data_IF_470552421911
#
_entry.id   IF_470552421911
#
_cell.length_a   1.000
_cell.length_b   1.000
_cell.length_c   1.000
_cell.angle_alpha   90.00
_cell.angle_beta   90.00
_cell.angle_gamma   90.00
#
_symmetry.space_group_name_H-M   'P 1'
#
loop_
_entity.id
_entity.type
_entity.pdbx_description
1 polymer ?
#
# COMPACT_ATOMS: atom_id res chain seq x y z
N UNK A 1 -8.21 -13.23 18.31
CA UNK A 1 -8.14 -12.35 17.72
C UNK A 1 -7.95 -12.89 16.10
N UNK A 2 -9.00 -12.92 14.97
CA UNK A 2 -8.82 -13.05 13.99
C UNK A 2 -8.14 -11.85 13.26
N UNK A 3 -7.33 -12.06 12.03
CA UNK A 3 -6.70 -10.85 11.11
C UNK A 3 -8.13 -10.29 10.52
N UNK A 4 -8.98 -10.35 10.27
CA UNK A 4 -10.71 -9.81 9.54
C UNK A 4 -10.83 -8.94 10.94
N UNK A 5 -10.83 -9.28 11.89
CA UNK A 5 -11.21 -8.31 13.59
C UNK A 5 -10.68 -7.05 13.46
N UNK A 6 -9.39 -7.49 13.53
CA UNK A 6 -8.07 -6.28 13.70
C UNK A 6 -8.51 -5.26 12.51
N UNK A 7 -8.27 -5.55 11.26
CA UNK A 7 -8.26 -4.60 10.38
C UNK A 7 -9.59 -4.39 10.16
N UNK A 8 -10.74 -4.12 10.38
CA UNK A 8 -12.12 -4.09 11.02
C UNK A 8 -12.15 -3.24 12.43
N UNK A 9 -11.85 -3.48 12.76
CA UNK A 9 -11.16 -2.65 14.38
C UNK A 9 -10.42 -1.38 13.66
N UNK A 10 -9.41 -1.38 13.43
CA UNK A 10 -8.34 -0.31 13.07
C UNK A 10 -9.11 0.60 11.56
N UNK A 11 -10.01 0.26 11.10
CA UNK A 11 -10.88 0.77 9.84
C UNK A 11 -11.52 1.81 10.80
N UNK A 12 -12.37 1.67 11.75
CA UNK A 12 -13.45 1.76 12.70
C UNK A 12 -12.61 3.06 13.19
N UNK A 13 -11.69 2.78 14.10
CA UNK A 13 -10.71 3.93 14.74
C UNK A 13 -10.13 5.20 13.70
N UNK A 14 -9.71 4.95 12.54
CA UNK A 14 -9.09 5.68 11.44
C UNK A 14 -10.75 6.47 11.39
N UNK A 15 -11.97 6.17 10.59
CA UNK A 15 -13.02 6.54 10.46
C UNK A 15 -13.33 8.15 12.03
N UNK A 16 -13.34 7.49 12.89
CA UNK A 16 -13.81 7.74 14.34
C UNK A 16 -12.74 8.87 14.36
N UNK A 17 -10.80 8.94 13.88
CA UNK A 17 -10.28 10.21 14.14
C UNK A 17 -10.77 11.62 13.01
N UNK A 18 -10.98 10.98 11.66
CA UNK A 18 -11.83 11.59 10.65
C UNK A 18 -12.97 12.45 11.12
N UNK A 19 -13.51 11.98 11.98
CA UNK A 19 -14.96 13.04 12.02
C UNK A 19 -14.60 13.59 13.16
N UNK A 20 -13.81 13.23 14.18
CA UNK A 20 -12.79 14.49 15.40
C UNK A 20 -12.35 15.37 14.82
N UNK A 21 -11.33 14.98 13.50
CA UNK A 21 -10.93 15.94 12.88
C UNK A 21 -11.83 17.20 12.05
N UNK A 22 -12.99 16.77 11.65
CA UNK A 22 -14.55 17.72 11.29
C UNK A 22 -15.38 18.10 12.39
N UNK A 23 -15.17 18.00 13.57
CA UNK A 23 -16.39 18.04 14.63
C UNK A 23 -16.07 19.44 14.64
N UNK A 24 -17.11 20.49 15.03
CA UNK A 24 -16.91 22.07 14.84
C UNK A 24 -17.92 22.60 15.54
N UNK A 25 -18.36 24.08 16.26
CA UNK A 25 -19.64 24.55 16.91
C UNK A 25 -20.57 24.65 16.20
N UNK A 26 -20.64 24.23 14.40
CA UNK A 26 -21.60 24.63 13.69
C UNK A 26 -21.61 22.78 13.11
N UNK A 27 -21.51 21.75 13.95
CA UNK A 27 -21.90 20.69 13.31
C UNK A 27 -23.23 20.35 13.21
N UNK A 28 -23.84 19.74 12.38
CA UNK A 28 -25.74 19.63 12.21
C UNK A 28 -25.37 17.92 13.40
N UNK A 29 -26.65 18.42 14.08
CA UNK A 29 -27.01 16.87 15.04
C UNK A 29 -27.22 16.13 13.92
N UNK A 30 -27.46 15.58 12.99
CA UNK A 30 -27.72 14.68 12.19
C UNK A 30 -26.09 13.80 12.18
N UNK A 31 -25.26 14.62 11.91
CA UNK A 31 -24.19 14.31 12.06
C UNK A 31 -23.40 13.89 13.08
N UNK A 32 -23.57 14.73 14.38
CA UNK A 32 -23.35 14.18 15.86
C UNK A 32 -24.24 13.01 16.10
N UNK A 33 -24.98 12.27 15.63
CA UNK A 33 -25.85 11.17 15.52
C UNK A 33 -25.59 10.15 14.87
N UNK A 34 -24.94 10.27 13.77
CA UNK A 34 -24.09 9.23 12.92
C UNK A 34 -22.79 9.19 14.16
N UNK A 35 -21.59 9.94 14.31
CA UNK A 35 -20.18 10.27 14.49
C UNK A 35 -21.08 8.87 16.07
N UNK A 36 -21.87 9.24 16.90
CA UNK A 36 -22.34 8.63 17.65
C UNK A 36 -22.73 6.76 17.78
N UNK A 37 -23.12 6.65 16.47
CA UNK A 37 -23.07 5.47 16.11
C UNK A 37 -21.93 4.51 15.88
N UNK A 38 -21.37 5.42 14.85
CA UNK A 38 -19.66 4.75 14.61
C UNK A 38 -18.53 4.87 15.54
N UNK A 39 -19.18 5.45 17.39
CA UNK A 39 -18.33 5.30 18.41
C UNK A 39 -19.02 4.56 19.02
N UNK A 40 -20.44 3.67 19.18
CA UNK A 40 -21.09 2.36 19.82
C UNK A 40 -20.34 1.05 18.57
N UNK A 41 -20.12 1.47 17.14
CA UNK A 41 -19.64 0.06 16.46
C UNK A 41 -18.39 -0.14 16.73
N UNK A 42 -17.37 1.03 16.69
CA UNK A 42 -16.07 0.80 17.27
C UNK A 42 -16.13 -0.42 18.61
N UNK A 43 -16.93 0.31 19.52
CA UNK A 43 -16.59 -0.06 21.00
C UNK A 43 -17.25 -1.46 20.89
N UNK A 44 -18.11 -1.80 20.40
CA UNK A 44 -18.46 -3.37 20.48
C UNK A 44 -17.94 -4.06 19.57
N UNK A 45 -16.94 -3.80 18.87
CA UNK A 45 -15.82 -4.43 17.75
C UNK A 45 -14.42 -4.55 18.97
N UNK A 46 -14.25 -3.61 19.86
CA UNK A 46 -13.18 -3.78 20.76
C UNK A 46 -13.70 -4.82 21.61
N UNK A 47 -14.89 -4.28 22.34
CA UNK A 47 -15.28 -5.64 23.18
C UNK A 47 -15.25 -7.13 22.79
N UNK A 48 -16.14 -7.17 21.76
CA UNK A 48 -15.25 -8.69 21.06
C UNK A 48 -14.04 -8.80 20.97
N UNK A 49 -13.49 -8.23 20.51
CA UNK A 49 -11.70 -8.75 20.41
C UNK A 49 -10.83 -8.66 21.98
N UNK A 50 -11.59 -7.91 23.14
CA UNK A 50 -11.03 -8.26 24.58
C UNK A 50 -11.73 -9.80 24.73
N UNK A 51 -12.83 -9.86 24.60
CA UNK A 51 -13.84 -10.80 25.48
C UNK A 51 -12.99 -12.27 23.94
N UNK A 52 -12.84 -11.73 23.18
CA UNK A 52 -11.91 -13.40 22.38
C UNK A 52 -10.60 -13.79 22.79
N UNK A 53 -10.79 -14.81 22.96
CA UNK A 53 -9.45 -16.07 23.34
C UNK A 53 -8.75 -15.64 22.48
N UNK A 54 -7.26 -15.87 22.90
CA UNK A 54 -6.15 -15.59 21.70
C UNK A 54 -5.90 -16.91 21.03
N UNK A 55 -6.17 -16.51 19.91
CA UNK A 55 -5.90 -18.11 19.10
C UNK A 55 -4.46 -18.49 19.36
N UNK A 56 -4.50 -20.13 19.85
CA UNK A 56 -3.61 -20.54 20.36
C UNK A 56 -3.22 -21.34 19.30
N UNK A 57 -2.31 -21.58 18.22
CA UNK A 57 -1.48 -22.28 17.69
C UNK A 57 -0.76 -23.49 18.60
N UNK A 58 -0.31 -24.53 18.05
CA UNK A 58 0.15 -25.69 17.86
C UNK A 58 1.85 -25.74 18.33
N UNK A 59 2.04 -24.48 17.67
CA UNK A 59 4.02 -24.07 17.55
C UNK A 59 4.32 -24.11 18.85
N UNK A 60 5.98 -24.10 18.84
CA UNK A 60 6.02 -23.89 20.14
C UNK A 60 6.52 -22.48 19.71
N UNK A 61 7.04 -22.38 18.59
CA UNK A 61 7.86 -20.82 18.17
C UNK A 61 6.38 -19.59 18.62
N UNK A 62 5.87 -19.61 18.33
CA UNK A 62 4.43 -19.03 18.09
C UNK A 62 3.13 -19.18 18.94
N UNK A 63 3.23 -19.85 20.13
CA UNK A 63 2.02 -20.62 20.66
C UNK A 63 0.65 -19.28 20.77
N UNK A 64 0.72 -18.32 20.12
CA UNK A 64 -0.24 -17.43 20.75
C UNK A 64 -0.23 -16.31 18.72
N UNK A 65 0.27 -16.69 17.80
CA UNK A 65 0.51 -16.42 16.27
C UNK A 65 -1.03 -17.00 16.11
N UNK A 66 -0.88 -15.94 14.56
CA UNK A 66 -1.83 -16.06 14.23
C UNK A 66 -2.32 -17.64 13.49
N UNK A 67 -3.32 -18.02 13.45
CA UNK A 67 -3.71 -19.57 13.33
C UNK A 67 -4.53 -19.49 11.65
N UNK A 68 -3.76 -20.63 11.24
CA UNK A 68 -3.95 -21.24 10.03
C UNK A 68 -4.92 -22.44 10.00
N UNK A 69 -6.35 -22.67 9.36
CA UNK A 69 -6.67 -24.35 9.45
C UNK A 69 -6.26 -25.43 8.70
N UNK A 70 -5.71 -24.89 7.60
CA UNK A 70 -5.05 -25.94 6.93
C UNK A 70 -3.47 -26.02 7.08
N UNK A 71 -2.85 -25.52 8.02
CA UNK A 71 -1.51 -25.50 8.71
C UNK A 71 -1.50 -26.69 9.39
N UNK A 72 -0.48 -27.51 9.19
CA UNK A 72 0.11 -28.61 10.36
C UNK A 72 -0.53 -28.51 11.75
N UNK A 73 0.85 -27.32 12.31
CA UNK A 73 0.46 -26.92 13.53
C UNK A 73 -0.25 -25.63 13.63
N UNK A 74 -1.24 -25.70 12.83
CA UNK A 74 -1.86 -24.19 12.68
C UNK A 74 -1.37 -22.86 12.60
N UNK A 75 -0.23 -22.63 12.45
CA UNK A 75 0.67 -21.39 12.63
C UNK A 75 0.82 -21.20 11.34
N UNK A 76 -0.13 -20.04 11.29
CA UNK A 76 -0.03 -19.44 9.77
C UNK A 76 1.51 -18.53 9.43
N UNK A 77 2.52 -18.41 10.44
CA UNK A 77 3.95 -17.87 10.12
C UNK A 77 4.70 -18.96 9.76
N UNK A 78 4.57 -19.98 10.33
CA UNK A 78 5.29 -21.06 9.97
C UNK A 78 4.63 -22.10 8.71
N UNK A 79 4.01 -21.76 8.67
CA UNK A 79 3.37 -22.35 7.30
C UNK A 79 3.57 -21.24 5.96
N UNK A 80 3.37 -20.46 6.27
CA UNK A 80 3.88 -18.94 5.28
C UNK A 80 5.32 -19.25 4.91
N UNK A 81 5.89 -19.55 5.91
CA UNK A 81 7.37 -20.07 5.23
C UNK A 81 8.18 -21.29 4.96
N UNK A 82 6.94 -22.73 5.23
CA UNK A 82 7.20 -24.10 4.28
C UNK A 82 6.74 -23.42 2.95
N UNK A 83 5.54 -22.67 2.69
CA UNK A 83 4.88 -22.47 1.73
C UNK A 83 6.12 -21.69 1.05
N UNK A 84 6.61 -20.88 0.91
CA UNK A 84 7.33 -20.14 0.51
C UNK A 84 8.84 -20.99 -0.03
N UNK A 85 9.10 -21.77 1.13
CA UNK A 85 10.05 -22.74 0.73
C UNK A 85 10.22 -23.74 -0.31
N UNK A 86 8.87 -24.44 -0.53
CA UNK A 86 8.10 -25.15 -1.54
C UNK A 86 8.32 -24.80 -2.90
N UNK A 87 7.52 -23.43 -2.92
CA UNK A 87 7.94 -22.69 -4.08
C UNK A 87 9.23 -22.04 -4.57
N UNK A 88 10.26 -22.10 -3.78
CA UNK A 88 11.85 -22.24 -4.31
C UNK A 88 11.97 -23.34 -4.93
N UNK A 89 11.88 -24.97 -3.98
CA UNK A 89 12.07 -25.94 -4.42
C UNK A 89 11.16 -26.51 -5.54
N UNK A 90 9.90 -26.06 -6.11
CA UNK A 90 9.24 -25.96 -7.05
C UNK A 90 9.86 -24.98 -8.47
N UNK A 91 10.08 -23.90 -8.42
CA UNK A 91 10.94 -22.65 -8.59
C UNK A 91 12.38 -23.77 -9.61
N UNK A 92 13.34 -24.34 -8.36
CA UNK A 92 14.37 -25.27 -8.37
C UNK A 92 14.01 -26.81 -9.35
N UNK A 93 12.54 -26.74 -9.80
CA UNK A 93 12.42 -28.25 -10.41
C UNK A 93 12.06 -28.16 -11.87
N UNK A 94 11.85 -26.82 -11.97
CA UNK A 94 11.59 -26.44 -13.53
C UNK A 94 12.66 -26.14 -14.45
N UNK A 95 13.87 -27.01 -13.61
CA UNK A 95 15.52 -26.25 -14.57
C UNK A 95 16.22 -25.13 -13.84
N UNK A 96 17.71 -24.90 -13.91
CA UNK A 96 18.21 -23.87 -12.88
C UNK A 96 17.07 -22.97 -13.41
N UNK A 97 17.11 -21.73 -12.33
CA UNK A 97 16.33 -20.25 -12.44
C UNK A 97 17.60 -20.06 -13.23
N UNK A 98 17.61 -19.36 -14.63
CA UNK A 98 18.99 -19.25 -15.67
C UNK A 98 19.83 -18.00 -14.42
N UNK A 99 20.82 -18.52 -14.10
CA UNK A 99 21.73 -17.98 -13.15
C UNK A 99 21.54 -16.33 -13.35
N UNK A 100 21.32 -15.93 -12.22
CA UNK A 100 21.15 -14.25 -12.00
C UNK A 100 22.47 -14.61 -12.60
N UNK A 101 23.26 -13.67 -13.60
CA UNK A 101 24.41 -13.29 -13.97
C UNK A 101 24.75 -12.54 -13.13
N UNK A 102 26.26 -11.96 -12.68
CA UNK A 102 26.89 -10.97 -11.84
C UNK A 102 26.08 -9.94 -12.63
N UNK A 103 24.92 -9.59 -11.83
CA UNK A 103 24.29 -8.39 -11.78
C UNK A 103 25.02 -7.28 -12.53
N UNK A 104 25.93 -7.20 -13.76
CA UNK A 104 26.43 -6.18 -14.77
C UNK A 104 25.05 -5.09 -13.88
N UNK A 105 25.77 -3.72 -13.13
CA UNK A 105 25.11 -2.87 -12.77
C UNK A 105 24.25 -2.27 -14.47
N UNK A 106 23.29 -2.63 -14.85
CA UNK A 106 22.94 -2.46 -16.32
C UNK A 106 22.71 -0.92 -16.03
N UNK A 107 23.64 0.00 -16.94
CA UNK A 107 23.85 1.22 -16.54
C UNK A 107 22.30 1.89 -16.61
N UNK A 108 21.37 2.60 -15.58
CA UNK A 108 20.27 2.76 -16.07
C UNK A 108 20.55 3.63 -16.83
N UNK A 109 19.71 3.92 -18.01
CA UNK A 109 19.58 4.95 -18.48
C UNK A 109 18.77 6.15 -18.22
N UNK A 110 18.75 6.06 -16.32
CA UNK A 110 17.65 6.81 -16.16
C UNK A 110 18.08 7.26 -14.34
N UNK A 111 18.16 8.60 -14.05
CA UNK A 111 19.10 9.31 -13.47
C UNK A 111 18.75 8.10 -11.67
N UNK A 112 20.00 8.35 -11.48
CA UNK A 112 20.36 7.98 -10.08
C UNK A 112 19.72 9.07 -9.38
N UNK A 113 18.81 9.01 -7.90
CA UNK A 113 18.46 10.08 -7.40
C UNK A 113 19.62 10.55 -6.96
N UNK A 114 20.01 11.84 -6.87
CA UNK A 114 20.75 12.83 -6.39
C UNK A 114 20.81 12.37 -4.79
N UNK A 115 21.77 12.46 -4.29
CA UNK A 115 22.17 12.64 -2.98
C UNK A 115 21.76 13.59 -1.76
N UNK A 116 21.35 14.80 -2.67
CA UNK A 116 20.60 15.86 -2.61
C UNK A 116 18.88 16.09 -3.18
N UNK A 117 17.92 15.91 -3.55
CA UNK A 117 17.20 15.84 -4.56
C UNK A 117 16.64 17.21 -4.38
N UNK A 118 16.57 18.13 -5.41
CA UNK A 118 16.15 19.19 -5.51
C UNK A 118 14.06 19.48 -5.86
N UNK A 119 13.27 20.08 -4.93
CA UNK A 119 11.69 20.02 -5.41
C UNK A 119 11.63 20.14 -6.83
N UNK A 120 11.15 19.39 -7.61
CA UNK A 120 11.19 19.12 -9.10
C UNK A 120 9.89 19.65 -9.18
N UNK A 121 9.07 20.57 -10.00
CA UNK A 121 7.93 20.72 -10.51
C UNK A 121 7.57 19.98 -11.39
N UNK A 122 6.47 18.76 -11.25
CA UNK A 122 6.02 18.15 -12.16
C UNK A 122 4.32 18.06 -12.20
N UNK A 123 4.03 17.45 -13.50
CA UNK A 123 2.35 17.80 -13.99
C UNK A 123 2.07 16.20 -14.08
N UNK A 124 0.80 16.05 -12.90
CA UNK A 124 0.37 14.47 -12.75
C UNK A 124 -1.21 14.13 -13.08
N UNK A 125 -0.97 13.65 -14.31
CA UNK A 125 -1.89 12.86 -15.33
C UNK A 125 -3.06 12.30 -14.32
N UNK A 126 -4.23 12.17 -14.26
CA UNK A 126 -4.86 11.85 -13.29
C UNK A 126 -5.96 11.46 -13.83
N UNK A 127 -6.15 9.85 -13.29
CA UNK A 127 -8.30 9.70 -13.98
C UNK A 127 -8.86 9.13 -12.90
N UNK A 128 -10.24 9.18 -12.76
CA UNK A 128 -11.24 8.76 -11.81
C UNK A 128 -11.64 7.67 -12.14
N UNK A 129 -11.26 6.29 -10.90
CA UNK A 129 -11.55 5.22 -11.64
C UNK A 129 -13.15 4.87 -11.32
N UNK A 130 -13.76 5.28 -10.52
CA UNK A 130 -15.23 5.92 -9.61
C UNK A 130 -15.28 5.73 -8.24
N UNK A 131 -13.89 5.44 -7.62
CA UNK A 131 -13.96 5.84 -6.35
C UNK A 131 -12.94 6.58 -5.72
N UNK A 132 -11.68 6.72 -6.34
CA UNK A 132 -10.44 7.83 -6.13
C UNK A 132 -10.13 8.07 -7.37
N UNK A 133 -9.29 9.47 -7.14
CA UNK A 133 -7.99 10.06 -8.31
C UNK A 133 -6.96 9.30 -8.34
N UNK A 134 -6.56 8.69 -9.04
CA UNK A 134 -5.01 7.54 -9.36
C UNK A 134 -4.41 7.65 -10.66
N UNK A 135 -3.41 8.16 -10.82
CA UNK A 135 -2.12 7.75 -11.75
C UNK A 135 -2.17 7.46 -12.80
N UNK A 136 -2.70 8.26 -14.02
CA UNK A 136 -2.90 6.93 -14.97
C UNK A 136 -1.93 6.87 -16.38
N UNK A 137 -0.54 7.70 -15.92
CA UNK A 137 0.73 7.77 -16.35
C UNK A 137 1.92 8.20 -15.79
N UNK A 138 3.11 8.65 -16.08
CA UNK A 138 4.06 9.15 -15.69
C UNK A 138 3.92 10.44 -15.78
N UNK A 139 4.03 10.86 -14.58
CA UNK A 139 4.14 12.30 -14.31
C UNK A 139 4.90 13.27 -15.23
N UNK A 140 5.07 14.85 -15.90
CA UNK A 140 5.38 15.37 -16.95
C UNK A 140 6.31 16.28 -16.20
N UNK A 141 6.87 17.23 -17.82
CA UNK A 141 7.99 18.21 -16.82
C UNK A 141 7.12 19.73 -17.34
N UNK A 142 6.56 19.20 -18.32
CA UNK A 142 5.62 20.20 -19.24
C UNK A 142 4.54 20.18 -18.93
N UNK A 143 3.72 20.88 -18.99
CA UNK A 143 1.56 20.82 -18.89
C UNK A 143 1.85 20.15 -20.14
N UNK A 144 2.27 21.01 -21.15
CA UNK A 144 1.85 20.97 -22.12
C UNK A 144 1.72 19.68 -22.93
N UNK A 145 2.43 18.51 -22.71
CA UNK A 145 2.47 17.52 -22.59
C UNK A 145 1.90 16.57 -21.77
N UNK A 146 1.81 16.76 -20.81
CA UNK A 146 0.47 16.01 -19.92
C UNK A 146 -0.85 16.41 -20.36
N UNK A 147 -1.14 17.61 -20.79
CA UNK A 147 -2.12 17.89 -21.49
C UNK A 147 -2.37 16.26 -22.91
N UNK A 148 -1.64 17.35 -23.44
CA UNK A 148 -1.67 16.34 -25.17
C UNK A 148 -1.70 14.58 -24.36
N UNK A 149 -1.35 14.20 -23.47
CA UNK A 149 -0.89 12.80 -22.60
C UNK A 149 -2.94 12.84 -22.35
N UNK A 150 -3.49 13.33 -21.88
CA UNK A 150 -4.84 13.44 -21.40
C UNK A 150 -5.86 13.59 -22.27
N UNK A 151 -5.55 14.54 -23.33
CA UNK A 151 -6.53 14.50 -24.84
C UNK A 151 -6.23 13.03 -25.44
N UNK A 152 -5.07 12.52 -25.16
CA UNK A 152 -4.83 10.88 -25.81
C UNK A 152 -5.81 9.93 -25.07
N UNK A 153 -5.62 10.12 -23.67
CA UNK A 153 -6.10 8.64 -22.83
C UNK A 153 -7.48 9.42 -23.09
N UNK A 154 -8.17 9.85 -23.52
CA UNK A 154 -9.59 10.46 -23.89
C UNK A 154 -10.16 9.87 -24.97
N UNK A 155 -9.38 9.50 -25.43
CA UNK A 155 -9.77 9.39 -27.41
C UNK A 155 -9.35 7.03 -27.13
N UNK A 156 -8.29 7.13 -26.67
CA UNK A 156 -8.10 5.74 -25.98
C UNK A 156 -9.47 4.58 -25.86
N UNK A 157 -9.34 3.26 -26.18
CA UNK A 157 -10.28 2.23 -26.05
C UNK A 157 -11.09 2.41 -25.14
N UNK A 158 -10.72 2.83 -23.62
CA UNK A 158 -11.05 2.55 -22.55
C UNK A 158 -11.48 3.80 -21.48
N UNK A 159 -11.73 5.20 -21.78
CA UNK A 159 -11.08 6.14 -21.10
C UNK A 159 -11.82 6.18 -19.91
N UNK A 160 -11.18 6.94 -18.93
CA UNK A 160 -11.86 6.75 -17.67
C UNK A 160 -13.01 7.86 -17.52
N UNK A 161 -14.11 7.58 -16.89
CA UNK A 161 -15.36 8.93 -16.51
C UNK A 161 -14.84 10.35 -16.42
N UNK A 162 -13.40 11.02 -16.05
CA UNK A 162 -13.27 12.01 -15.41
C UNK A 162 -11.42 12.01 -15.87
N UNK A 163 -11.20 13.02 -16.39
CA UNK A 163 -9.32 13.18 -16.38
C UNK A 163 -9.09 14.55 -15.66
N UNK A 164 -7.76 14.64 -14.32
CA UNK A 164 -7.76 15.94 -14.04
C UNK A 164 -6.10 16.10 -14.69
N UNK A 165 -5.25 17.34 -14.21
CA UNK A 165 -4.20 17.84 -13.81
C UNK A 165 -3.58 18.50 -13.01
N UNK A 166 -2.41 17.50 -12.22
CA UNK A 166 -2.27 18.04 -10.81
C UNK A 166 -0.99 18.31 -10.81
N UNK A 167 -0.89 19.92 -10.23
CA UNK A 167 0.96 20.17 -9.85
C UNK A 167 1.11 19.85 -8.87
N UNK A 168 2.34 19.42 -8.90
CA UNK A 168 3.10 18.79 -7.76
C UNK A 168 4.47 19.01 -7.67
N UNK A 169 5.18 19.28 -6.63
CA UNK A 169 6.58 18.82 -6.48
C UNK A 169 7.13 17.83 -6.09
N UNK A 170 7.65 17.39 -6.77
CA UNK A 170 8.52 15.96 -6.30
C UNK A 170 9.83 15.93 -6.21
N UNK A 171 10.47 15.28 -5.49
CA UNK A 171 11.96 15.02 -5.05
C UNK A 171 12.08 13.96 -5.06
N UNK A 172 11.61 12.95 -6.55
CA UNK A 172 12.50 12.08 -7.06
C UNK A 172 11.84 11.94 -8.55
N UNK A 173 12.53 10.81 -8.92
CA UNK A 173 11.39 10.64 -10.61
C UNK A 173 11.19 9.44 -10.50
N UNK A 174 9.61 10.28 -10.63
CA UNK A 174 8.78 9.04 -10.86
C UNK A 174 8.98 8.39 -12.33
N UNK A 175 9.40 7.22 -12.40
CA UNK A 175 9.50 6.53 -13.58
C UNK A 175 8.59 4.92 -13.20
N UNK A 176 7.50 5.01 -13.55
CA UNK A 176 6.99 3.75 -13.80
C UNK A 176 7.95 1.92 -13.54
N UNK A 177 7.55 1.52 -12.20
CA UNK A 177 8.53 0.23 -11.82
C UNK A 177 7.52 -0.91 -12.35
N UNK A 178 7.65 -1.41 -12.52
CA UNK A 178 7.00 -2.86 -12.60
C UNK A 178 7.67 -4.05 -11.27
N UNK A 179 6.95 -3.98 -10.39
CA UNK A 179 7.17 -4.67 -9.28
C UNK A 179 6.99 -3.68 -8.09
N UNK A 180 7.15 -4.81 -6.77
CA UNK A 180 7.26 -3.84 -5.52
C UNK A 180 8.41 -2.88 -5.23
N UNK A 181 8.28 -2.22 -4.97
CA UNK A 181 9.11 -0.60 -4.20
C UNK A 181 9.95 -1.13 -3.40
N UNK A 182 11.31 -1.88 -3.61
CA UNK A 182 11.78 -2.05 -2.23
C UNK A 182 12.35 -0.41 -1.70
N UNK A 183 11.91 -0.54 -0.59
CA UNK A 183 12.69 1.09 0.05
C UNK A 183 13.73 0.69 0.64
N UNK A 184 14.40 1.27 -0.02
CA UNK A 184 16.00 0.56 0.80
C UNK A 184 16.64 2.09 1.80
N UNK A 185 15.79 2.14 2.96
CA UNK A 185 16.66 2.98 3.88
C UNK A 185 18.65 3.36 3.74
N UNK A 186 18.77 4.38 3.47
CA UNK A 186 20.81 4.66 3.46
C UNK A 186 21.19 4.64 4.92
N UNK A 187 21.51 2.96 5.41
CA UNK A 187 22.24 3.15 6.70
C UNK A 187 22.92 4.49 7.14
N UNK A 188 22.89 5.19 8.09
CA UNK A 188 23.97 6.36 8.31
C UNK A 188 25.64 5.87 8.31
N UNK A 189 26.25 5.89 6.93
CA UNK A 189 27.34 5.82 6.98
C UNK A 189 28.35 6.73 7.83
N UNK A 190 28.71 5.76 9.19
CA UNK A 190 29.66 6.20 9.82
C UNK A 190 30.61 6.97 8.62
N UNK A 191 31.03 8.26 9.65
CA UNK A 191 32.29 9.07 9.78
C UNK A 191 33.35 7.67 9.75
N UNK A 192 34.05 7.74 8.27
CA UNK A 192 35.49 7.57 8.39
C UNK A 192 36.44 7.89 7.03
#
# INVERSE_FOLDING_TARGET
MNHAQLTALGRALRLLGEHGDALNADTPDARLHEVKADLRRALELLDETVTTAAPTTRCAEHPNGPVDEEAPDRCLLCETRRRAARRTQLNDSYGPARPAGPATPTPSRYGVRDDRPQPQQRWLPEAWNGQVWQLCGTPRRDRREAELYLAAQRRGPRPAIAYRLVQEFTDYDVTRIWGEPVRVDIEPLGNL
#
